data_IF_386544909494
#
_entry.id   IF_386544909494
#
_cell.length_a   1.000
_cell.length_b   1.000
_cell.length_c   1.000
_cell.angle_alpha   90.00
_cell.angle_beta   90.00
_cell.angle_gamma   90.00
#
_symmetry.space_group_name_H-M   'P 1'
#
loop_
_entity.id
_entity.type
_entity.pdbx_description
1 polymer ?
#
# COMPACT_ATOMS: atom_id res chain seq x y z
N UNK A 1 -6.44 10.92 7.35
CA UNK A 1 -6.01 9.82 7.32
C UNK A 1 -6.80 9.06 7.69
N UNK A 2 -6.98 7.46 7.03
CA UNK A 2 -7.56 6.76 7.60
C UNK A 2 -6.67 5.23 8.10
N UNK A 3 -7.67 4.56 8.69
CA UNK A 3 -6.53 3.07 9.62
C UNK A 3 -6.78 1.93 8.99
N UNK A 4 -5.80 1.39 8.49
CA UNK A 4 -6.41 -0.26 7.99
C UNK A 4 -5.64 -1.35 8.95
N UNK A 5 -6.31 -2.55 8.99
CA UNK A 5 -5.47 -3.48 9.24
C UNK A 5 -5.08 -4.53 7.83
N UNK A 6 -4.10 -4.66 7.84
CA UNK A 6 -3.38 -5.08 6.85
C UNK A 6 -3.22 -6.90 7.17
N UNK A 7 -3.63 -7.66 5.88
CA UNK A 7 -4.21 -9.58 6.62
C UNK A 7 -2.66 -9.79 5.35
N UNK A 8 -2.96 -9.50 4.43
CA UNK A 8 -2.18 -10.04 2.75
C UNK A 8 -1.52 -9.28 2.17
N UNK A 9 -0.26 -9.78 1.64
CA UNK A 9 -0.07 -8.98 0.28
C UNK A 9 -0.67 -9.77 -0.69
N UNK A 10 -1.20 -9.07 -1.88
CA UNK A 10 -1.98 -9.85 -2.91
C UNK A 10 -0.54 -10.29 -4.02
N UNK A 11 -0.14 -9.95 -4.07
CA UNK A 11 1.55 -10.22 -4.39
C UNK A 11 2.73 -10.57 -3.80
N UNK A 12 3.75 -11.07 -4.58
CA UNK A 12 4.92 -11.87 -3.60
C UNK A 12 5.57 -10.47 -3.23
N UNK A 13 5.11 -9.72 -2.95
CA UNK A 13 6.15 -8.18 -2.68
C UNK A 13 5.94 -7.05 -3.35
N UNK A 14 6.78 -6.01 -3.05
CA UNK A 14 7.03 -5.12 -4.18
C UNK A 14 7.90 -5.19 -5.79
N UNK A 15 6.70 -4.48 -6.69
CA UNK A 15 6.97 -4.61 -8.02
C UNK A 15 7.16 -3.30 -8.55
N UNK A 16 8.54 -3.39 -9.06
CA UNK A 16 8.33 -2.01 -10.50
C UNK A 16 7.80 -1.68 -11.62
N UNK A 17 7.02 -0.52 -11.58
CA UNK A 17 6.08 -0.65 -12.99
C UNK A 17 7.19 0.10 -13.80
N UNK A 18 7.31 -0.43 -14.89
CA UNK A 18 8.31 0.16 -15.63
C UNK A 18 7.90 1.58 -16.69
N UNK A 19 6.59 1.73 -17.04
CA UNK A 19 5.74 2.44 -17.65
C UNK A 19 5.77 3.65 -17.17
N UNK A 20 5.54 3.59 -15.43
CA UNK A 20 5.43 4.78 -14.65
C UNK A 20 6.67 4.84 -14.00
N UNK A 21 7.71 4.36 -13.79
CA UNK A 21 9.24 4.46 -13.14
C UNK A 21 8.56 4.56 -11.36
N UNK A 22 7.68 3.65 -11.54
CA UNK A 22 7.32 3.66 -9.74
C UNK A 22 6.99 2.18 -9.18
N UNK A 23 7.30 2.30 -8.14
CA UNK A 23 7.17 0.91 -7.38
C UNK A 23 5.66 1.06 -6.67
N UNK A 24 5.05 -0.48 -6.51
CA UNK A 24 4.27 -0.52 -5.66
C UNK A 24 3.86 -1.76 -4.75
N UNK A 25 3.40 -1.34 -3.70
CA UNK A 25 2.77 -2.77 -3.49
C UNK A 25 1.43 -2.94 -2.76
N UNK A 26 1.12 -4.24 -2.91
CA UNK A 26 -0.26 -4.37 -3.16
C UNK A 26 -1.04 -5.06 -1.46
N UNK A 27 -1.84 -4.39 -1.06
CA UNK A 27 -2.08 -5.22 0.25
C UNK A 27 -3.74 -5.81 0.36
N UNK A 28 -3.76 -6.45 0.84
CA UNK A 28 -5.34 -6.79 1.60
C UNK A 28 -5.65 -6.38 2.79
N UNK A 29 -6.82 -5.53 2.84
CA UNK A 29 -7.45 -5.15 4.44
C UNK A 29 -7.85 -6.02 5.05
N UNK A 30 -8.29 -5.91 5.92
CA UNK A 30 -9.24 -6.60 6.99
C UNK A 30 -11.39 -6.86 6.15
N UNK A 31 -11.64 -5.84 5.70
CA UNK A 31 -12.68 -5.51 4.77
C UNK A 31 -12.56 -6.14 3.76
N UNK A 32 -11.35 -6.77 2.99
CA UNK A 32 -11.30 -7.70 1.95
C UNK A 32 -10.88 -6.90 0.75
N UNK A 33 -10.59 -5.24 0.99
CA UNK A 33 -10.17 -4.52 0.12
C UNK A 33 -8.81 -4.29 -0.52
N UNK A 34 -8.65 -3.72 -1.70
CA UNK A 34 -7.35 -3.86 -2.28
C UNK A 34 -6.81 -2.33 -2.08
N UNK A 35 -5.92 -2.23 -0.87
CA UNK A 35 -5.30 -0.91 -0.90
C UNK A 35 -3.53 -1.19 -1.57
N UNK A 36 -3.10 0.04 -2.45
CA UNK A 36 -2.36 -0.05 -3.43
C UNK A 36 -1.07 1.18 -2.60
N UNK A 37 0.46 0.63 -1.92
CA UNK A 37 1.08 1.72 -1.35
C UNK A 37 2.22 2.08 -2.84
N UNK A 38 1.98 3.38 -2.77
CA UNK A 38 3.25 3.56 -4.52
C UNK A 38 4.60 4.57 -3.40
N UNK A 39 5.05 4.37 -4.34
CA UNK A 39 6.85 4.96 -4.09
C UNK A 39 6.72 5.22 -5.08
N UNK A 40 8.46 5.92 -5.89
CA UNK A 40 9.02 6.08 -6.74
C UNK A 40 10.66 5.39 -6.29
N UNK A 41 11.36 6.22 -7.27
CA UNK A 41 13.00 5.77 -6.89
C UNK A 41 13.55 6.67 -6.12
N UNK A 42 13.01 7.66 -5.67
CA UNK A 42 13.56 8.60 -4.61
C UNK A 42 12.89 8.52 -3.07
N UNK A 43 11.85 8.66 -3.01
CA UNK A 43 10.97 8.09 -1.86
C UNK A 43 10.43 6.70 -1.86
N UNK A 44 10.75 5.83 -1.36
CA UNK A 44 10.78 4.25 -0.83
C UNK A 44 10.47 4.14 0.37
N UNK A 45 10.07 5.08 1.83
CA UNK A 45 10.07 5.58 2.80
C UNK A 45 8.87 4.69 3.34
N UNK A 46 7.67 4.29 2.51
CA UNK A 46 5.93 3.96 2.36
C UNK A 46 6.45 2.67 2.35
N UNK A 47 6.84 2.08 1.00
CA UNK A 47 7.44 0.72 1.28
C UNK A 47 8.16 0.21 1.89
N UNK A 48 9.02 0.55 2.90
CA UNK A 48 10.51 0.13 3.51
C UNK A 48 9.48 0.34 4.62
N UNK A 49 8.36 0.85 5.24
CA UNK A 49 7.85 0.81 6.71
C UNK A 49 6.72 -0.71 6.85
N UNK A 50 6.06 -1.03 5.34
CA UNK A 50 5.31 -2.08 5.39
C UNK A 50 6.02 -3.16 4.94
N UNK A 51 6.93 -3.48 4.30
CA UNK A 51 7.22 -4.73 3.29
C UNK A 51 8.16 -5.46 4.03
N UNK A 52 7.72 -6.51 4.62
CA UNK A 52 8.06 -7.43 5.00
C UNK A 52 7.68 -7.67 6.63
N UNK A 53 6.24 -6.31 7.00
CA UNK A 53 6.17 -6.64 8.26
C UNK A 53 5.28 -7.93 8.59
N UNK A 54 5.43 -8.70 9.44
CA UNK A 54 4.10 -9.49 10.13
C UNK A 54 3.05 -9.58 9.98
N UNK A 55 2.13 -10.08 9.90
CA UNK A 55 0.59 -9.86 9.51
C UNK A 55 0.15 -10.89 10.68
N UNK A 56 -1.34 -10.38 11.28
CA UNK A 56 -1.37 -8.74 10.48
C UNK A 56 -0.80 -7.90 10.98
N UNK A 57 -0.98 -6.63 10.55
CA UNK A 57 -0.55 -5.54 11.36
C UNK A 57 -1.45 -3.81 10.80
N UNK A 58 -1.26 -3.24 11.57
CA UNK A 58 -2.06 -1.84 11.32
C UNK A 58 -1.53 -0.75 10.86
N UNK A 59 -1.80 0.53 9.69
CA UNK A 59 -1.28 0.94 9.52
C UNK A 59 -2.00 2.20 9.38
N UNK A 60 -1.72 3.80 9.65
CA UNK A 60 -2.90 5.09 9.44
C UNK A 60 -2.13 5.47 8.29
N UNK A 61 -2.73 6.01 7.27
CA UNK A 61 -2.41 6.37 6.22
C UNK A 61 -3.52 7.47 5.65
N UNK A 62 -2.85 8.70 4.36
CA UNK A 62 -3.73 9.27 3.58
C UNK A 62 -3.75 8.40 2.68
N UNK A 63 -5.01 8.52 2.14
CA UNK A 63 -5.31 7.40 1.17
C UNK A 63 -6.09 8.62 -0.07
N UNK A 64 -6.01 8.27 -1.64
CA UNK A 64 -6.73 9.02 -2.43
C UNK A 64 -7.44 7.87 -2.94
N UNK A 65 -8.22 8.54 -3.95
CA UNK A 65 -9.19 7.62 -5.24
C UNK A 65 -8.73 7.05 -6.12
N UNK A 66 -8.34 5.38 -6.37
CA UNK A 66 -7.44 5.30 -7.05
C UNK A 66 -8.08 5.72 -8.95
N UNK A 67 -7.24 5.87 -9.48
CA UNK A 67 -7.23 6.04 -10.84
C UNK A 67 -7.01 5.71 -11.69
N UNK A 68 -7.12 5.67 -13.30
CA UNK A 68 -6.62 5.00 -14.37
C UNK A 68 -6.53 3.19 -14.44
N UNK A 69 -6.03 2.76 -15.21
CA UNK A 69 -6.23 1.61 -16.29
C UNK A 69 -6.08 0.42 -14.57
N UNK A 70 -5.12 0.51 -13.83
CA UNK A 70 -5.36 -0.66 -12.79
C UNK A 70 -6.05 -0.57 -12.14
N UNK A 71 -6.29 0.34 -11.35
CA UNK A 71 -8.00 0.69 -10.61
C UNK A 71 -9.02 -0.34 -11.23
N UNK A 72 -9.23 -0.04 -12.15
CA UNK A 72 -10.48 -0.81 -13.62
C UNK A 72 -10.11 -2.20 -13.07
N UNK A 73 -8.85 -2.23 -13.46
CA UNK A 73 -8.29 -3.87 -14.03
C UNK A 73 -8.39 -4.88 -12.93
N UNK A 74 -7.80 -4.16 -11.37
CA UNK A 74 -8.08 -5.25 -10.65
C UNK A 74 -8.60 -4.74 -9.34
N UNK A 75 -9.60 -3.98 -9.40
CA UNK A 75 -10.38 -3.08 -8.44
C UNK A 75 -9.92 -2.53 -7.65
N UNK A 76 -8.67 -1.82 -7.26
CA UNK A 76 -7.93 -1.08 -6.41
C UNK A 76 -9.19 -0.11 -5.90
N UNK A 77 -9.32 -0.43 -4.59
CA UNK A 77 -10.40 0.67 -3.33
C UNK A 77 -9.44 1.64 -3.44
N UNK A 78 -8.18 1.93 -2.68
CA UNK A 78 -7.72 2.55 -2.30
C UNK A 78 -5.86 2.91 -2.72
N UNK A 79 -5.59 4.14 -2.48
CA UNK A 79 -3.85 4.52 -3.03
C UNK A 79 -3.64 5.29 -1.74
N UNK A 80 -2.02 4.67 -1.53
CA UNK A 80 -1.56 5.78 -1.16
C UNK A 80 -0.35 6.34 -1.70
N UNK A 81 0.15 7.38 -1.84
CA UNK A 81 0.43 8.00 -2.74
C UNK A 81 2.45 8.15 -2.43
N UNK A 82 3.45 8.09 -3.01
CA UNK A 82 4.72 8.05 -2.57
C UNK A 82 4.87 9.06 -1.55
N UNK A 83 3.92 10.66 -1.35
CA UNK A 83 3.99 11.74 -1.08
C UNK A 83 3.39 11.78 0.57
N UNK A 84 2.52 10.61 0.39
CA UNK A 84 1.61 10.83 1.31
C UNK A 84 1.88 9.94 2.33
N UNK A 85 1.72 10.71 4.19
CA UNK A 85 1.92 9.95 5.39
C UNK A 85 1.61 8.47 5.37
N UNK A 86 2.27 7.72 6.01
CA UNK A 86 2.29 6.31 6.34
C UNK A 86 2.86 6.24 7.68
N UNK A 87 2.34 5.43 8.67
CA UNK A 87 2.55 5.13 9.98
C UNK A 87 1.96 3.71 10.15
N UNK A 88 3.31 2.63 10.46
CA UNK A 88 2.69 1.49 11.09
C UNK A 88 2.61 1.64 12.13
N UNK A 89 1.13 1.35 12.92
CA UNK A 89 1.13 1.13 14.34
C UNK A 89 1.49 -0.26 15.08
N UNK A 90 2.29 -0.11 15.99
CA UNK A 90 2.62 -1.63 16.67
C UNK A 90 2.17 -1.52 17.70
N UNK A 91 0.85 -2.41 17.60
CA UNK A 91 -0.04 -2.35 18.67
C UNK A 91 1.01 -4.01 19.18
N UNK A 92 1.29 -3.69 20.06
CA UNK A 92 1.43 -5.10 21.07
C UNK A 92 0.73 -5.60 21.57
N UNK A 93 0.56 -7.07 21.30
CA UNK A 93 -0.21 -7.60 21.21
C UNK A 93 0.24 -9.01 22.21
#
# INVERSE_FOLDING_TARGET
MEEFTIIGFLDAGVKYIEKSGKFCLVCLTEDYERLVIWSDEYNTANLSAVSGKPLPFVILCEVMEPEGPSAAAYGDVYWVDEDSDLIVIDRMI
#
